data_IF_828782195572
#
_entry.id   IF_828782195572
#
_cell.length_a   1.000
_cell.length_b   1.000
_cell.length_c   1.000
_cell.angle_alpha   90.00
_cell.angle_beta   90.00
_cell.angle_gamma   90.00
#
_symmetry.space_group_name_H-M   'P 1'
#
loop_
_entity.id
_entity.type
_entity.pdbx_description
1 polymer ?
#
# COMPACT_ATOMS: atom_id res chain seq x y z
N UNK A 1 -13.71 13.86 -43.76
CA UNK A 1 -12.46 13.31 -42.72
C UNK A 1 -12.06 12.20 -43.15
N UNK A 2 -10.87 11.50 -43.36
CA UNK A 2 -10.56 10.93 -44.14
C UNK A 2 -10.49 9.73 -43.66
N UNK A 3 -10.52 8.39 -44.13
CA UNK A 3 -10.50 6.85 -43.38
C UNK A 3 -9.26 7.10 -42.30
N UNK A 4 -8.03 7.15 -43.21
CA UNK A 4 -6.89 7.10 -42.44
C UNK A 4 -6.82 7.88 -40.97
N UNK A 5 -7.28 8.93 -41.17
CA UNK A 5 -7.75 9.82 -39.84
C UNK A 5 -8.39 9.38 -38.87
N UNK A 6 -9.30 8.76 -39.41
CA UNK A 6 -10.33 7.66 -38.42
C UNK A 6 -9.66 6.63 -37.55
N UNK A 7 -9.09 6.03 -38.49
CA UNK A 7 -8.05 4.71 -37.92
C UNK A 7 -7.05 4.88 -37.01
N UNK A 8 -6.78 6.40 -36.95
CA UNK A 8 -5.30 7.24 -36.56
C UNK A 8 -5.84 7.71 -35.23
N UNK A 9 -7.24 7.89 -35.12
CA UNK A 9 -7.82 8.54 -34.25
C UNK A 9 -8.53 7.53 -33.13
N UNK A 10 -8.98 6.48 -33.54
CA UNK A 10 -9.37 5.38 -33.13
C UNK A 10 -8.16 4.30 -32.59
N UNK A 11 -7.03 4.45 -33.41
CA UNK A 11 -6.39 3.73 -32.43
C UNK A 11 -4.95 4.39 -30.99
N UNK A 12 -5.67 5.96 -31.28
CA UNK A 12 -4.98 6.71 -30.05
C UNK A 12 -6.28 6.65 -29.32
N UNK A 13 -7.28 6.51 -29.24
CA UNK A 13 -8.57 6.65 -28.16
C UNK A 13 -8.34 4.93 -27.89
N UNK A 14 -7.90 3.96 -28.51
CA UNK A 14 -7.54 2.59 -27.84
C UNK A 14 -6.70 2.60 -26.56
N UNK A 15 -5.54 3.24 -26.88
CA UNK A 15 -4.16 3.48 -26.16
C UNK A 15 -4.38 4.51 -24.88
N UNK A 16 -4.99 5.13 -24.82
CA UNK A 16 -5.96 6.30 -23.82
C UNK A 16 -6.73 5.37 -22.94
N UNK A 17 -7.37 4.65 -23.09
CA UNK A 17 -8.44 3.58 -22.58
C UNK A 17 -7.40 2.15 -22.29
N UNK A 18 -6.33 2.13 -22.42
CA UNK A 18 -5.61 0.81 -22.31
C UNK A 18 -4.76 1.57 -21.12
N UNK A 19 -4.73 2.37 -20.81
CA UNK A 19 -3.59 3.25 -19.79
C UNK A 19 -4.18 2.80 -18.20
N UNK A 20 -3.65 2.68 -17.70
CA UNK A 20 -4.01 2.21 -16.34
C UNK A 20 -3.85 3.53 -15.47
N UNK A 21 -5.18 3.79 -14.90
CA UNK A 21 -5.19 4.92 -13.91
C UNK A 21 -4.54 4.60 -12.96
N UNK A 22 -3.28 5.45 -12.42
CA UNK A 22 -2.33 5.67 -11.37
C UNK A 22 -3.16 6.29 -10.54
N UNK A 23 -3.66 5.00 -9.30
CA UNK A 23 -3.96 5.51 -8.06
C UNK A 23 -2.86 5.65 -6.85
N UNK A 24 -2.72 6.94 -6.04
CA UNK A 24 -1.87 6.92 -5.54
C UNK A 24 -2.46 7.31 -3.96
N UNK A 25 -1.80 6.39 -2.74
CA UNK A 25 -2.60 7.01 -1.40
C UNK A 25 -1.35 7.75 -0.80
N UNK A 26 -1.98 8.97 -0.41
CA UNK A 26 -1.20 10.35 0.35
C UNK A 26 -1.25 10.15 1.95
N UNK A 27 -0.87 10.41 2.83
CA UNK A 27 -0.70 10.94 3.95
C UNK A 27 -0.35 12.38 4.47
N UNK A 28 -1.25 12.71 5.51
CA UNK A 28 -1.00 14.21 5.74
C UNK A 28 0.54 13.93 6.79
N UNK A 29 1.43 14.60 6.67
CA UNK A 29 2.86 14.50 7.57
C UNK A 29 2.56 15.49 8.03
N UNK A 30 1.54 16.76 7.96
CA UNK A 30 1.76 17.54 9.13
C UNK A 30 1.16 17.09 10.49
N UNK A 31 0.77 15.98 10.51
CA UNK A 31 0.49 15.38 12.11
C UNK A 31 1.52 14.85 12.56
N UNK A 32 2.60 14.30 11.98
CA UNK A 32 4.10 13.49 12.38
C UNK A 32 4.82 15.09 12.75
N UNK A 33 5.34 14.95 14.20
CA UNK A 33 6.63 15.59 14.37
C UNK A 33 8.00 15.73 13.55
N UNK A 34 7.93 17.34 13.46
CA UNK A 34 8.77 18.00 12.23
C UNK A 34 10.43 17.26 12.13
N UNK A 35 10.65 16.96 13.03
CA UNK A 35 11.78 15.88 13.26
C UNK A 35 12.26 14.45 12.75
N UNK A 36 10.32 13.98 12.65
CA UNK A 36 10.65 12.57 11.95
C UNK A 36 10.01 12.48 10.31
N UNK A 37 9.72 13.57 10.12
CA UNK A 37 9.16 13.54 8.99
C UNK A 37 9.77 13.08 7.80
N UNK A 38 11.43 13.15 7.80
CA UNK A 38 12.47 12.75 6.76
C UNK A 38 12.80 11.23 7.61
N UNK A 39 12.86 10.80 8.47
CA UNK A 39 12.80 9.39 9.51
C UNK A 39 12.14 8.36 9.18
N UNK A 40 11.36 8.81 9.24
CA UNK A 40 9.92 7.51 9.35
C UNK A 40 9.91 7.23 7.76
N UNK A 41 9.75 5.71 7.52
CA UNK A 41 9.00 5.64 6.45
C UNK A 41 7.76 4.88 6.59
N UNK A 42 6.81 5.75 5.70
CA UNK A 42 5.21 4.99 5.75
C UNK A 42 4.91 4.95 4.85
N UNK A 43 5.88 4.48 3.62
CA UNK A 43 5.60 3.61 2.75
C UNK A 43 5.01 2.24 2.58
N UNK A 44 4.98 1.53 3.85
CA UNK A 44 4.41 0.42 3.95
C UNK A 44 2.78 0.38 4.46
N UNK A 45 2.91 1.55 5.23
CA UNK A 45 1.33 1.90 5.27
C UNK A 45 -0.03 2.22 4.24
N UNK A 46 1.19 2.37 3.01
CA UNK A 46 -0.04 2.70 1.62
C UNK A 46 -0.61 1.45 1.49
N UNK A 47 -0.38 0.16 1.65
CA UNK A 47 -0.97 -1.35 1.57
C UNK A 47 -1.55 -1.62 2.24
N UNK A 48 -3.12 -1.88 1.67
CA UNK A 48 -3.88 -1.99 3.34
C UNK A 48 -3.76 -3.92 3.48
N UNK A 49 -3.39 -3.90 4.55
CA UNK A 49 -3.48 -5.08 5.78
C UNK A 49 -1.55 -5.39 5.63
N UNK A 50 -1.37 -4.39 5.68
CA UNK A 50 0.55 -4.54 5.97
C UNK A 50 0.55 -4.29 7.03
N UNK A 51 1.14 -4.91 8.14
CA UNK A 51 1.97 -4.88 9.30
C UNK A 51 3.46 -4.56 9.51
N UNK A 52 3.78 -3.29 9.63
CA UNK A 52 5.33 -3.50 9.32
C UNK A 52 6.25 -4.10 10.29
N UNK A 53 7.42 -4.40 10.28
CA UNK A 53 8.57 -5.09 11.44
C UNK A 53 8.17 -4.12 12.59
N UNK A 54 8.35 -4.99 13.72
CA UNK A 54 9.16 -4.31 15.18
C UNK A 54 7.97 -5.56 15.94
N UNK A 55 7.77 -4.87 17.30
CA UNK A 55 7.48 -5.92 18.17
C UNK A 55 5.73 -5.27 18.76
N UNK A 56 5.34 -6.70 18.85
CA UNK A 56 3.32 -6.24 18.79
C UNK A 56 3.71 -7.13 20.15
N UNK A 57 2.39 -6.60 21.00
CA UNK A 57 1.81 -7.41 21.72
C UNK A 57 0.35 -7.69 21.15
N UNK A 58 0.12 -9.02 21.39
CA UNK A 58 -0.81 -9.92 20.94
C UNK A 58 -0.96 -11.20 21.67
N UNK A 59 -2.29 -11.15 21.73
CA UNK A 59 -3.40 -12.66 21.94
C UNK A 59 -2.50 -13.34 20.66
N UNK A 60 -2.76 -14.84 20.96
CA UNK A 60 -1.85 -16.22 20.37
C UNK A 60 -3.17 -17.01 20.44
N UNK A 61 -3.87 -17.74 19.17
CA UNK A 61 -4.49 -18.55 19.14
C UNK A 61 -4.54 -19.64 18.10
N UNK A 62 -3.97 -20.91 18.56
CA UNK A 62 -3.41 -22.24 17.55
C UNK A 62 -4.94 -22.67 17.64
N UNK A 63 -5.84 -23.39 16.54
CA UNK A 63 -6.77 -24.21 15.94
C UNK A 63 -7.72 -23.08 16.61
N UNK A 64 -8.10 -22.47 16.45
CA UNK A 64 -9.00 -21.51 17.04
C UNK A 64 -9.08 -21.33 18.78
N UNK A 65 -7.99 -21.82 19.45
CA UNK A 65 -7.53 -22.24 20.94
C UNK A 65 -6.60 -20.79 21.17
N UNK A 66 -7.47 -20.28 22.18
CA UNK A 66 -6.36 -18.98 22.39
C UNK A 66 -5.67 -19.55 23.84
N UNK A 67 -4.25 -19.23 23.51
CA UNK A 67 -3.11 -20.09 23.76
C UNK A 67 -2.45 -19.00 24.75
N UNK A 68 -2.54 -17.26 24.70
CA UNK A 68 -1.86 -16.57 25.05
C UNK A 68 -2.86 -15.41 25.11
N UNK A 69 -2.98 -14.65 25.80
CA UNK A 69 -3.82 -13.15 26.19
C UNK A 69 -2.82 -11.72 25.67
N UNK A 70 -1.61 -12.01 25.60
CA UNK A 70 -0.99 -10.87 25.73
C UNK A 70 0.77 -11.21 25.34
N UNK A 71 1.53 -11.61 24.44
CA UNK A 71 2.32 -12.07 24.12
C UNK A 71 3.43 -10.99 23.25
N UNK A 72 4.39 -10.49 23.70
CA UNK A 72 5.45 -10.04 22.64
C UNK A 72 5.97 -10.53 21.46
N UNK A 73 5.53 -10.43 20.67
CA UNK A 73 5.93 -11.09 19.27
C UNK A 73 6.83 -9.80 18.25
N UNK A 74 7.75 -10.58 17.45
CA UNK A 74 8.49 -9.92 16.89
C UNK A 74 8.02 -10.07 15.11
N UNK A 75 7.64 -8.89 14.81
CA UNK A 75 6.87 -9.17 13.33
C UNK A 75 8.40 -9.13 12.41
N UNK A 76 8.63 -9.69 11.32
CA UNK A 76 9.94 -9.72 10.51
C UNK A 76 9.53 -9.33 9.05
N UNK A 77 9.86 -8.84 7.87
CA UNK A 77 9.97 -8.79 6.73
C UNK A 77 10.27 -10.04 6.53
N UNK A 78 9.40 -10.96 5.41
CA UNK A 78 10.20 -12.15 4.85
C UNK A 78 11.07 -11.73 3.97
N UNK A 79 12.67 -12.28 4.42
CA UNK A 79 13.53 -12.45 3.69
C UNK A 79 13.24 -12.69 2.07
#
# INVERSE_FOLDING_TARGET
>A
MDTVNIYRLSFVSCLVMAMPCAMAVEFNLNVLDKSMRDRIDISLLKEKGVIAPGEYFVSVAVNNNKISNGQKINWQKKG
#
